data_IF_734852985896
#
_entry.id   IF_734852985896
#
_cell.length_a   1.000
_cell.length_b   1.000
_cell.length_c   1.000
_cell.angle_alpha   90.00
_cell.angle_beta   90.00
_cell.angle_gamma   90.00
#
_symmetry.space_group_name_H-M   'P 1'
#
loop_
_entity.id
_entity.type
_entity.pdbx_description
1 polymer ?
#
# COMPACT_ATOMS: atom_id res chain seq x y z
N UNK A 1 16.77 -51.57 36.71
CA UNK A 1 17.28 -51.01 35.59
C UNK A 1 16.42 -50.07 34.62
N UNK A 2 16.44 -48.79 35.26
CA UNK A 2 15.79 -48.16 34.13
C UNK A 2 16.33 -47.08 33.35
N UNK A 3 15.91 -47.49 31.86
CA UNK A 3 16.23 -46.86 30.66
C UNK A 3 15.79 -45.13 30.90
N UNK A 4 17.45 -44.41 30.67
CA UNK A 4 17.25 -43.23 30.53
C UNK A 4 16.56 -42.73 29.39
N UNK A 5 15.94 -41.72 28.68
CA UNK A 5 15.56 -41.48 27.26
C UNK A 5 16.53 -39.68 27.34
N UNK A 6 17.60 -39.81 26.66
CA UNK A 6 18.20 -38.64 25.74
C UNK A 6 17.75 -38.00 25.40
N UNK A 7 17.43 -36.54 25.12
CA UNK A 7 16.33 -35.31 24.53
C UNK A 7 17.17 -35.52 22.87
N UNK A 8 16.41 -35.26 21.46
CA UNK A 8 16.92 -35.24 20.85
C UNK A 8 16.67 -33.62 20.35
N UNK A 9 17.51 -32.98 20.23
CA UNK A 9 18.33 -31.84 20.00
C UNK A 9 17.99 -31.51 17.80
N UNK A 10 16.96 -30.71 17.94
CA UNK A 10 16.86 -30.59 16.23
C UNK A 10 18.00 -29.47 16.30
N UNK A 11 18.86 -29.12 15.35
CA UNK A 11 19.93 -28.17 14.72
C UNK A 11 18.80 -27.46 14.23
N UNK A 12 17.89 -26.09 14.29
CA UNK A 12 17.52 -25.05 13.94
C UNK A 12 18.54 -24.14 12.76
N UNK A 13 19.22 -24.83 11.57
CA UNK A 13 19.90 -24.03 10.69
C UNK A 13 19.26 -22.76 10.45
N UNK A 14 19.76 -21.05 10.67
CA UNK A 14 19.72 -19.74 10.23
C UNK A 14 19.37 -20.05 9.04
N UNK A 15 18.60 -20.37 8.06
CA UNK A 15 18.22 -20.51 6.76
C UNK A 15 17.59 -19.10 6.17
N UNK A 16 18.68 -17.84 6.06
CA UNK A 16 18.65 -16.48 5.27
C UNK A 16 17.65 -17.25 3.94
N UNK A 17 16.42 -16.58 3.94
CA UNK A 17 15.57 -17.08 2.21
C UNK A 17 15.99 -15.99 1.49
N UNK A 18 17.05 -16.23 0.54
CA UNK A 18 17.23 -15.50 -0.54
C UNK A 18 15.80 -14.91 -1.53
N UNK A 19 15.44 -13.85 -0.55
CA UNK A 19 14.13 -13.51 -1.87
C UNK A 19 14.76 -13.15 -3.28
N UNK A 20 14.30 -13.77 -3.52
CA UNK A 20 14.69 -14.00 -5.62
C UNK A 20 13.51 -13.38 -5.95
N UNK A 21 14.05 -11.80 -5.97
CA UNK A 21 13.55 -10.80 -7.11
C UNK A 21 13.91 -11.00 -8.20
N UNK A 22 13.35 -12.84 -8.60
CA UNK A 22 13.29 -12.15 -10.25
C UNK A 22 12.36 -11.18 -10.82
N UNK A 23 12.65 -10.06 -11.58
CA UNK A 23 12.46 -9.18 -12.14
C UNK A 23 12.72 -10.13 -13.45
N UNK A 24 12.00 -11.24 -13.90
CA UNK A 24 11.57 -11.50 -15.32
C UNK A 24 10.79 -10.47 -15.70
N UNK A 25 11.28 -8.74 -15.99
CA UNK A 25 10.72 -7.98 -16.65
C UNK A 25 10.76 -8.84 -18.39
N UNK A 26 9.64 -9.07 -18.96
CA UNK A 26 9.58 -10.06 -19.99
C UNK A 26 9.17 -8.60 -20.99
N UNK A 27 10.22 -8.05 -21.71
CA UNK A 27 10.14 -7.09 -22.51
C UNK A 27 9.73 -8.01 -23.61
N UNK A 28 8.31 -7.48 -23.55
CA UNK A 28 7.30 -7.59 -25.10
C UNK A 28 7.99 -6.96 -25.72
N UNK A 29 9.09 -7.65 -26.64
CA UNK A 29 9.62 -6.93 -27.85
C UNK A 29 8.97 -6.41 -28.43
N UNK A 30 8.46 -6.00 -29.39
CA UNK A 30 7.23 -5.05 -30.41
C UNK A 30 7.52 -5.93 -31.93
N UNK A 31 6.16 -7.14 -31.65
CA UNK A 31 5.95 -7.84 -32.36
C UNK A 31 4.65 -7.37 -33.41
N UNK A 32 4.85 -7.37 -34.66
CA UNK A 32 4.24 -6.44 -35.18
C UNK A 32 2.97 -6.78 -35.11
N UNK A 33 1.60 -6.78 -35.20
CA UNK A 33 0.18 -7.07 -34.70
C UNK A 33 -1.01 -7.92 -35.50
N UNK A 34 0.29 -8.85 -36.17
CA UNK A 34 -0.42 -9.94 -37.45
C UNK A 34 0.17 -11.23 -36.98
N UNK A 35 -0.35 -11.82 -35.64
CA UNK A 35 -0.39 -13.25 -35.95
C UNK A 35 -1.73 -13.46 -34.95
N UNK A 36 -2.87 -13.48 -36.15
CA UNK A 36 -3.06 -15.64 -35.80
C UNK A 36 -3.99 -16.15 -35.01
N UNK A 37 -5.48 -15.55 -34.45
CA UNK A 37 -6.39 -16.56 -33.82
C UNK A 37 -5.62 -17.87 -34.25
N UNK A 38 -4.66 -18.50 -32.90
CA UNK A 38 -4.81 -20.06 -32.90
C UNK A 38 -6.78 -20.30 -31.99
N UNK A 39 -6.82 -20.88 -32.07
CA UNK A 39 -7.93 -21.72 -31.21
C UNK A 39 -7.77 -22.35 -30.51
N UNK A 40 -8.02 -21.84 -29.25
CA UNK A 40 -7.16 -22.41 -27.91
C UNK A 40 -6.47 -22.21 -26.64
N UNK A 41 -6.02 -21.47 -26.91
CA UNK A 41 -4.88 -20.20 -26.28
C UNK A 41 -5.39 -19.34 -25.52
N UNK A 42 -6.34 -19.05 -24.44
CA UNK A 42 -7.20 -17.84 -24.44
C UNK A 42 -6.15 -17.18 -22.96
N UNK A 43 -4.78 -16.72 -23.41
CA UNK A 43 -4.07 -15.91 -22.79
C UNK A 43 -4.48 -14.94 -22.84
N UNK A 44 -5.43 -14.60 -22.07
CA UNK A 44 -6.02 -12.88 -21.88
C UNK A 44 -4.59 -12.40 -21.85
N UNK A 45 -4.01 -12.19 -22.52
CA UNK A 45 -2.86 -10.84 -22.47
C UNK A 45 -3.27 -9.82 -22.06
N UNK A 46 -3.68 -9.40 -21.27
CA UNK A 46 -4.06 -8.09 -20.43
C UNK A 46 -2.94 -6.96 -20.70
N UNK A 47 -3.18 -5.97 -22.18
CA UNK A 47 -2.29 -5.11 -22.74
C UNK A 47 -2.48 -4.00 -21.57
N UNK A 48 -1.65 -3.92 -20.12
CA UNK A 48 -1.51 -3.01 -19.52
C UNK A 48 -0.51 -2.14 -20.36
N UNK A 49 -2.06 -1.28 -20.73
CA UNK A 49 -1.77 0.36 -20.70
C UNK A 49 -0.73 0.96 -20.14
N UNK A 50 0.35 1.63 -20.61
CA UNK A 50 1.07 2.33 -18.74
C UNK A 50 0.80 3.72 -18.83
N UNK A 51 -0.42 3.61 -18.16
CA UNK A 51 -0.59 4.60 -17.08
C UNK A 51 -0.06 3.85 -16.44
N UNK A 52 1.21 5.05 -16.35
CA UNK A 52 1.85 4.79 -14.36
C UNK A 52 1.10 5.01 -13.81
N UNK A 53 0.04 4.39 -13.14
CA UNK A 53 -0.61 4.95 -11.86
C UNK A 53 0.56 4.16 -11.08
N UNK A 54 1.20 5.40 -10.47
CA UNK A 54 1.66 5.54 -9.20
C UNK A 54 0.20 4.55 -7.77
N UNK A 55 1.01 3.81 -6.87
CA UNK A 55 -0.29 3.56 -5.31
C UNK A 55 0.61 3.79 -4.40
N UNK A 56 0.86 5.29 -4.27
CA UNK A 56 1.18 5.48 -2.74
C UNK A 56 0.76 4.55 -1.77
N UNK A 57 1.72 4.13 -0.60
CA UNK A 57 1.87 3.71 0.27
C UNK A 57 1.77 4.87 1.54
N UNK A 58 0.21 4.61 2.26
CA UNK A 58 0.18 5.54 3.77
C UNK A 58 1.93 5.29 4.60
N UNK A 59 2.37 6.56 4.01
CA UNK A 59 3.72 6.99 4.93
C UNK A 59 3.77 8.06 6.07
N UNK A 60 2.58 8.80 6.04
CA UNK A 60 2.32 9.98 6.72
C UNK A 60 2.97 10.36 8.28
N UNK A 61 3.55 11.58 8.64
CA UNK A 61 4.01 11.58 10.35
C UNK A 61 5.35 11.27 9.86
N UNK A 62 5.89 11.30 9.34
CA UNK A 62 7.11 10.59 9.74
C UNK A 62 8.19 11.74 10.84
N UNK A 63 8.82 11.17 11.87
CA UNK A 63 9.42 11.62 13.49
C UNK A 63 8.35 12.24 14.06
N UNK A 64 7.23 12.16 14.09
CA UNK A 64 6.15 12.87 15.26
C UNK A 64 5.86 12.66 16.29
N UNK A 65 6.43 11.42 16.83
CA UNK A 65 6.19 10.71 17.72
C UNK A 65 4.79 9.73 17.97
N UNK A 66 5.02 9.33 18.97
CA UNK A 66 3.79 7.96 18.92
C UNK A 66 2.26 8.47 18.89
N UNK A 67 1.78 9.59 19.09
CA UNK A 67 0.34 9.25 18.40
C UNK A 67 -0.40 10.13 17.54
N UNK A 68 1.03 9.57 15.96
CA UNK A 68 0.35 10.07 14.69
C UNK A 68 1.03 9.06 13.85
N UNK A 69 1.03 7.68 14.00
CA UNK A 69 1.48 6.55 13.52
C UNK A 69 1.18 6.32 12.23
N UNK A 70 1.60 6.28 11.08
CA UNK A 70 1.11 6.08 10.14
C UNK A 70 0.93 3.78 9.75
N UNK A 71 0.85 3.56 9.35
CA UNK A 71 0.62 2.06 8.91
C UNK A 71 1.79 1.45 8.11
N UNK A 72 2.36 2.38 7.64
CA UNK A 72 3.74 2.05 6.74
C UNK A 72 5.12 1.97 7.66
N UNK A 73 4.56 2.88 8.91
CA UNK A 73 5.85 3.23 9.56
C UNK A 73 6.39 1.79 10.52
N UNK A 74 7.23 2.25 11.64
CA UNK A 74 7.97 0.73 12.65
C UNK A 74 6.87 -0.39 12.54
N UNK A 75 7.06 -1.11 11.94
CA UNK A 75 6.79 -2.21 12.27
C UNK A 75 5.56 -2.78 12.93
N UNK A 76 4.50 -2.18 12.44
CA UNK A 76 3.06 -2.28 12.76
C UNK A 76 2.59 -3.54 12.27
N UNK A 77 2.04 -4.68 13.00
CA UNK A 77 1.52 -5.41 13.12
C UNK A 77 -0.28 -4.67 12.94
N UNK A 78 -0.50 -5.53 11.75
CA UNK A 78 -2.01 -5.49 11.63
C UNK A 78 -3.12 -5.08 12.97
N UNK A 79 -2.72 -6.57 13.92
CA UNK A 79 -3.11 -6.22 15.45
C UNK A 79 -2.89 -5.33 16.38
N UNK A 80 -1.82 -4.40 15.69
CA UNK A 80 -1.55 -3.18 16.59
C UNK A 80 -2.52 -1.94 16.19
N UNK A 81 -3.16 -2.32 14.70
CA UNK A 81 -3.95 -0.99 14.42
C UNK A 81 -5.45 -0.83 15.46
N UNK A 82 -6.06 0.51 16.08
CA UNK A 82 -7.03 0.41 16.77
C UNK A 82 -8.03 0.25 15.76
N UNK A 83 -8.27 0.90 14.55
CA UNK A 83 -8.94 1.40 13.70
C UNK A 83 -8.51 1.47 12.19
N UNK A 84 -8.47 -0.37 11.86
CA UNK A 84 -7.76 -0.76 10.52
C UNK A 84 -9.08 -0.84 9.66
N UNK A 85 -10.20 -0.43 10.23
CA UNK A 85 -11.22 0.01 8.95
C UNK A 85 -11.55 1.23 8.17
N UNK A 86 -10.96 2.29 9.39
CA UNK A 86 -11.12 3.85 9.00
C UNK A 86 -9.46 4.32 8.81
N UNK A 87 -8.53 3.56 8.57
CA UNK A 87 -6.73 3.33 8.18
C UNK A 87 -6.72 3.33 6.85
N UNK A 88 -6.43 4.31 6.23
CA UNK A 88 -5.96 3.92 4.75
C UNK A 88 -4.95 3.44 4.61
N UNK A 89 -4.40 2.63 3.97
CA UNK A 89 -3.55 1.66 3.85
C UNK A 89 -2.20 2.00 2.37
N UNK A 90 -3.41 2.45 1.27
CA UNK A 90 -3.25 2.45 -0.18
C UNK A 90 -4.34 3.27 -0.54
N UNK A 91 -3.82 4.50 -1.35
CA UNK A 91 -4.49 5.25 -2.02
C UNK A 91 -3.69 5.37 -3.81
N UNK A 92 -5.01 5.64 -4.21
CA UNK A 92 -4.77 6.39 -6.20
C UNK A 92 -3.50 7.63 -5.78
N UNK A 93 -2.30 7.05 -7.02
CA UNK A 93 -1.39 8.52 -7.18
C UNK A 93 -0.86 8.41 -8.08
N UNK A 94 -0.27 9.37 -8.11
CA UNK A 94 1.10 10.17 -9.31
C UNK A 94 2.18 10.12 -9.14
N UNK A 95 3.13 9.57 -9.79
CA UNK A 95 4.19 10.01 -9.16
C UNK A 95 5.64 9.20 -8.54
N UNK A 96 4.80 8.92 -7.24
CA UNK A 96 5.05 8.82 -5.89
C UNK A 96 4.77 7.38 -5.36
N UNK A 97 5.21 6.96 -5.11
CA UNK A 97 5.17 5.48 -4.29
C UNK A 97 4.52 5.26 -2.72
N UNK A 98 5.09 6.29 -2.40
CA UNK A 98 4.72 6.88 -1.10
C UNK A 98 4.17 8.28 -0.54
N UNK A 99 3.36 8.49 0.05
CA UNK A 99 2.93 9.41 0.42
C UNK A 99 3.12 9.94 2.39
N UNK A 100 4.26 10.43 2.08
CA UNK A 100 5.39 11.06 3.43
C UNK A 100 5.00 12.59 4.03
N UNK A 101 5.07 12.89 5.20
CA UNK A 101 5.34 14.67 5.34
C UNK A 101 5.84 14.10 7.05
N UNK A 102 6.33 15.44 7.36
CA UNK A 102 6.72 15.19 8.53
C UNK A 102 5.47 15.67 10.04
N UNK A 103 5.58 16.57 10.35
CA UNK A 103 4.83 18.15 11.00
C UNK A 103 3.49 18.65 9.99
N UNK A 104 2.37 18.79 9.64
CA UNK A 104 2.05 20.01 9.12
C UNK A 104 1.24 18.97 8.18
N UNK A 105 0.18 19.90 7.27
CA UNK A 105 -1.06 18.77 6.41
C UNK A 105 -0.80 19.53 5.08
N UNK A 106 -0.70 18.70 4.50
CA UNK A 106 -0.36 18.70 2.83
C UNK A 106 -1.74 19.38 2.30
N UNK A 107 -1.95 20.51 2.11
CA UNK A 107 -3.10 21.03 1.37
C UNK A 107 -3.73 20.56 0.37
N UNK A 108 -4.80 20.40 0.02
CA UNK A 108 -5.27 20.11 -1.25
C UNK A 108 -5.37 20.94 -2.23
N UNK A 109 -4.33 21.04 -3.36
CA UNK A 109 -4.22 21.94 -4.48
C UNK A 109 -4.23 21.43 -5.68
N UNK A 110 -4.44 22.06 -6.75
CA UNK A 110 -4.35 21.75 -8.13
C UNK A 110 -5.61 21.34 -8.75
N UNK A 111 -5.52 21.23 -10.22
CA UNK A 111 -6.67 20.44 -11.50
C UNK A 111 -6.34 19.55 -11.95
N UNK A 112 -6.57 17.75 -11.58
CA UNK A 112 -7.04 17.48 -10.59
C UNK A 112 -7.01 17.62 -9.39
N UNK A 113 -7.26 18.08 -8.66
CA UNK A 113 -6.76 17.98 -7.18
C UNK A 113 -6.04 17.07 -6.35
N UNK A 114 -4.59 17.53 -6.06
CA UNK A 114 -3.65 16.01 -5.36
C UNK A 114 -3.43 16.44 -3.84
N UNK A 115 -3.13 16.01 -3.41
CA UNK A 115 -2.53 15.78 -1.60
C UNK A 115 -1.69 14.84 -1.84
N UNK A 116 -0.41 15.74 -1.86
CA UNK A 116 0.89 15.16 -2.24
C UNK A 116 1.07 13.75 -2.95
N UNK A 117 1.12 12.60 -2.73
CA UNK A 117 1.03 11.79 -4.17
C UNK A 117 -0.19 11.16 -4.48
N UNK A 118 -1.19 11.42 -3.74
CA UNK A 118 -2.39 11.20 -3.66
C UNK A 118 -3.11 12.31 -4.86
N UNK A 119 -4.19 11.28 -5.56
CA UNK A 119 -4.83 12.20 -6.44
C UNK A 119 -6.18 12.18 -7.01
N UNK A 120 -6.91 13.40 -7.22
CA UNK A 120 -8.18 12.61 -7.41
C UNK A 120 -8.68 12.43 -8.57
N UNK A 121 -9.32 11.49 -8.87
CA UNK A 121 -10.23 11.10 -10.36
C UNK A 121 -11.80 11.62 -10.29
N UNK A 122 -12.26 11.16 -11.01
CA UNK A 122 -13.70 11.71 -11.66
C UNK A 122 -14.32 12.34 -10.29
N UNK A 123 -14.84 13.42 -10.24
CA UNK A 123 -16.16 13.62 -9.25
C UNK A 123 -15.77 13.86 -7.85
N UNK A 124 -14.35 14.14 -7.34
CA UNK A 124 -13.55 14.79 -6.48
C UNK A 124 -13.43 13.25 -5.77
N UNK A 125 -13.37 12.20 -6.40
CA UNK A 125 -12.97 10.98 -5.51
C UNK A 125 -11.94 10.32 -5.39
N UNK A 126 -11.60 9.81 -4.87
CA UNK A 126 -10.11 8.74 -4.62
C UNK A 126 -10.69 7.31 -4.13
N UNK A 127 -10.07 6.42 -5.16
CA UNK A 127 -10.07 4.64 -4.32
C UNK A 127 -8.73 4.37 -3.69
N UNK A 128 -9.91 4.25 -2.13
CA UNK A 128 -8.60 3.93 -1.12
C UNK A 128 -9.18 2.52 -0.67
N UNK A 129 -7.94 1.78 -0.53
CA UNK A 129 -8.00 0.35 0.13
C UNK A 129 -7.58 0.68 1.34
N UNK A 130 -8.74 0.27 2.40
CA UNK A 130 -8.10 0.35 4.03
C UNK A 130 -7.26 -0.88 4.64
N UNK A 131 -6.76 -0.78 5.91
CA UNK A 131 -6.24 -2.40 6.44
C UNK A 131 -6.75 -3.45 6.72
N UNK A 132 -8.18 -3.33 6.74
CA UNK A 132 -8.76 -4.65 6.49
C UNK A 132 -8.72 -5.65 5.07
N UNK A 133 -8.62 -4.22 3.76
CA UNK A 133 -8.75 -5.00 3.11
C UNK A 133 -9.63 -4.76 1.80
N UNK A 134 -10.62 -4.07 2.49
CA UNK A 134 -11.85 -3.19 2.09
C UNK A 134 -11.45 -2.38 0.62
N UNK A 135 -12.12 -1.88 -0.16
CA UNK A 135 -11.91 -0.85 -1.10
C UNK A 135 -13.02 0.27 -1.16
N UNK A 136 -12.87 1.42 -1.02
CA UNK A 136 -13.76 2.18 -1.04
C UNK A 136 -13.24 3.36 -1.93
N UNK A 137 -14.49 4.30 -2.57
CA UNK A 137 -14.20 5.68 -3.36
C UNK A 137 -14.71 6.61 -2.56
N UNK A 138 -13.39 7.59 -1.78
CA UNK A 138 -14.16 8.32 -1.29
C UNK A 138 -13.86 10.30 -1.42
N UNK A 139 -14.41 11.04 -0.92
CA UNK A 139 -14.10 12.29 -1.62
C UNK A 139 -13.12 12.80 -0.93
N UNK A 140 -11.73 13.35 -1.69
CA UNK A 140 -10.21 13.45 -0.98
C UNK A 140 -10.72 14.76 0.02
N UNK A 141 -11.84 15.29 0.15
CA UNK A 141 -12.22 16.36 1.64
C UNK A 141 -12.24 15.56 2.55
N UNK A 142 -12.79 14.34 2.76
CA UNK A 142 -13.08 13.30 3.45
C UNK A 142 -11.84 12.58 4.03
N UNK A 143 -10.83 12.62 3.45
CA UNK A 143 -9.45 12.22 3.97
C UNK A 143 -8.93 13.38 4.65
N UNK A 144 -9.35 14.65 4.48
CA UNK A 144 -8.63 15.51 5.07
C UNK A 144 -9.93 16.02 6.26
N UNK A 145 -10.27 15.14 7.06
CA UNK A 145 -10.89 15.48 8.50
C UNK A 145 -9.51 15.56 9.31
N UNK A 146 -9.79 16.35 10.33
CA UNK A 146 -8.80 16.38 11.40
C UNK A 146 -9.65 15.21 12.33
N UNK A 147 -8.88 14.43 13.18
CA UNK A 147 -8.98 13.87 14.42
C UNK A 147 -8.70 14.64 15.52
N UNK A 148 -9.23 13.51 16.70
CA UNK A 148 -8.63 14.93 18.37
C UNK A 148 -7.31 15.06 18.53
N UNK A 149 -6.55 14.41 17.71
CA UNK A 149 -5.09 14.15 18.21
C UNK A 149 -4.74 15.24 16.60
N UNK A 150 -4.98 16.18 16.49
CA UNK A 150 -4.60 17.24 15.25
C UNK A 150 -3.62 16.35 13.92
N UNK A 151 -3.34 15.06 13.83
CA UNK A 151 -3.93 14.26 12.97
C UNK A 151 -4.93 14.17 11.59
N UNK A 152 -4.80 13.76 10.82
CA UNK A 152 -6.26 13.17 10.05
C UNK A 152 -6.24 11.85 10.37
N UNK A 153 -7.56 11.64 10.74
CA UNK A 153 -7.96 10.21 10.93
C UNK A 153 -7.71 9.30 10.31
N UNK A 154 -7.90 9.44 8.72
CA UNK A 154 -7.93 8.34 8.02
C UNK A 154 -6.17 8.03 7.61
N UNK A 155 -5.01 8.67 7.92
CA UNK A 155 -3.64 7.93 7.74
C UNK A 155 -2.73 7.68 9.31
N UNK A 156 -3.74 7.91 10.49
CA UNK A 156 -3.04 7.41 11.51
C UNK A 156 -3.74 5.79 12.07
N UNK A 157 -3.31 5.16 12.74
CA UNK A 157 -3.74 3.96 13.22
C UNK A 157 -4.05 3.78 14.33
N UNK A 158 -4.25 5.17 15.18
CA UNK A 158 -5.16 4.95 16.52
C UNK A 158 -6.59 5.69 16.07
N UNK A 159 -6.75 4.93 16.83
CA UNK A 159 -8.39 5.54 17.20
C UNK A 159 -9.03 6.89 17.65
N UNK A 160 -9.50 8.25 16.35
CA UNK A 160 -9.69 9.29 16.79
C UNK A 160 -10.71 10.24 16.06
#
# INVERSE_FOLDING_TARGET
MVPTLLPMRFPITNGWMPFSRTSKAHNCSTAPVNRLMEPGKDSICFVMVPIMVAIPINSAYYNVGDNMTSPAGEYVSLAAAAAPSTTLWVADGNGNYEANWASGNPAVAGTPRTRNAYIERHLDTINVLYLDGHVKSVKMDALTRLGTTGGYAAFTMEDD
#
